data_IF_322244544683
#
_entry.id   IF_322244544683
#
_cell.length_a   1.000
_cell.length_b   1.000
_cell.length_c   1.000
_cell.angle_alpha   90.00
_cell.angle_beta   90.00
_cell.angle_gamma   90.00
#
_symmetry.space_group_name_H-M   'P 1'
#
loop_
_entity.id
_entity.type
_entity.pdbx_description
1 polymer ?
#
# COMPACT_ATOMS: atom_id res chain seq x y z
N UNK A 1 35.84 27.25 -7.45
CA UNK A 1 34.66 26.62 -6.48
C UNK A 1 34.65 25.27 -6.68
N UNK A 2 35.65 24.12 -6.64
CA UNK A 2 34.49 22.89 -7.13
C UNK A 2 33.71 22.57 -5.56
N UNK A 3 32.64 22.30 -5.74
CA UNK A 3 31.62 21.92 -4.91
C UNK A 3 31.43 20.07 -4.65
N UNK A 4 31.86 19.88 -3.18
CA UNK A 4 32.42 18.68 -2.70
C UNK A 4 31.00 18.10 -2.50
N UNK A 5 30.34 18.06 -3.08
CA UNK A 5 29.10 17.28 -3.40
C UNK A 5 28.64 15.84 -4.33
N UNK A 6 28.17 15.31 -4.06
CA UNK A 6 28.28 14.00 -4.72
C UNK A 6 27.33 14.55 -5.79
N UNK A 7 27.43 14.07 -7.29
CA UNK A 7 26.51 13.84 -8.59
C UNK A 7 25.03 14.39 -7.95
N UNK A 8 24.97 12.65 -6.98
CA UNK A 8 23.71 12.54 -6.75
C UNK A 8 23.06 13.38 -5.75
N UNK A 9 23.68 14.26 -5.52
CA UNK A 9 23.16 15.35 -4.01
C UNK A 9 22.87 16.50 -5.13
N UNK A 10 23.44 16.77 -5.80
CA UNK A 10 23.64 17.57 -7.01
C UNK A 10 22.03 17.59 -7.73
N UNK A 11 22.12 16.24 -8.26
CA UNK A 11 20.80 15.60 -9.27
C UNK A 11 19.83 15.80 -8.44
N UNK A 12 19.70 15.35 -7.37
CA UNK A 12 18.42 15.36 -6.27
C UNK A 12 17.98 17.03 -5.56
N UNK A 13 18.96 17.38 -5.53
CA UNK A 13 18.88 18.98 -5.47
C UNK A 13 17.97 19.84 -6.59
N UNK A 14 18.57 20.03 -7.84
CA UNK A 14 17.90 20.25 -9.06
C UNK A 14 16.72 19.91 -9.45
N UNK A 15 16.08 18.21 -9.06
CA UNK A 15 15.09 17.57 -9.25
C UNK A 15 14.00 18.23 -8.20
N UNK A 16 14.10 19.29 -7.21
CA UNK A 16 13.66 19.59 -6.74
C UNK A 16 12.53 21.26 -7.43
N UNK A 17 13.66 21.38 -8.22
CA UNK A 17 13.27 22.69 -9.21
C UNK A 17 12.49 22.34 -9.74
N UNK A 18 11.59 21.09 -10.25
CA UNK A 18 10.86 20.05 -11.28
C UNK A 18 9.38 20.72 -10.50
N UNK A 19 8.85 20.46 -8.90
CA UNK A 19 8.19 20.62 -8.08
C UNK A 19 7.01 22.04 -8.62
N UNK A 20 5.62 21.79 -8.22
CA UNK A 20 4.82 22.73 -8.48
C UNK A 20 5.25 23.65 -7.54
N UNK A 21 5.15 25.08 -8.29
CA UNK A 21 5.74 26.75 -7.65
C UNK A 21 4.73 26.19 -5.40
N UNK A 22 3.44 25.76 -5.28
CA UNK A 22 2.75 25.74 -4.16
C UNK A 22 3.93 24.98 -3.50
N UNK A 23 4.52 23.71 -4.11
CA UNK A 23 4.71 22.69 -3.29
C UNK A 23 6.39 23.17 -3.11
N UNK A 24 7.33 23.83 -3.80
CA UNK A 24 8.33 24.75 -3.71
C UNK A 24 8.04 25.43 -2.19
N UNK A 25 7.01 26.31 -2.35
CA UNK A 25 6.47 27.43 -1.16
C UNK A 25 6.81 26.89 0.26
N UNK A 26 5.55 25.53 0.27
CA UNK A 26 5.35 25.00 1.53
C UNK A 26 7.06 24.21 1.91
N UNK A 27 7.96 23.94 0.94
CA UNK A 27 9.26 23.63 1.60
C UNK A 27 10.09 24.46 1.85
N UNK A 28 9.92 26.33 1.15
CA UNK A 28 10.58 27.14 1.89
C UNK A 28 10.12 27.47 3.18
N UNK A 29 8.84 27.45 3.55
CA UNK A 29 8.03 27.46 4.91
C UNK A 29 8.13 26.57 5.87
N UNK A 30 8.82 25.67 5.32
CA UNK A 30 9.30 24.10 6.63
C UNK A 30 8.12 23.42 6.96
N UNK A 31 7.03 23.42 6.05
CA UNK A 31 5.79 22.79 6.26
C UNK A 31 6.24 20.97 5.76
N UNK A 32 6.79 21.40 4.20
CA UNK A 32 7.43 19.63 3.66
C UNK A 32 9.02 20.10 4.25
N UNK A 33 9.67 18.96 4.45
CA UNK A 33 11.14 18.73 4.79
C UNK A 33 11.56 18.36 3.19
N UNK A 34 12.76 18.16 2.70
CA UNK A 34 13.44 18.01 1.54
C UNK A 34 13.04 16.14 1.59
N UNK A 35 13.38 15.68 2.07
CA UNK A 35 12.83 14.52 2.66
C UNK A 35 11.15 13.76 1.97
N UNK A 36 10.28 14.67 2.38
CA UNK A 36 9.05 14.82 1.33
C UNK A 36 9.36 14.88 -0.03
N UNK A 37 9.82 15.74 -0.23
CA UNK A 37 10.27 16.38 -1.35
C UNK A 37 10.79 15.36 -2.37
N UNK A 38 12.11 14.95 -2.01
CA UNK A 38 12.52 13.96 -3.17
C UNK A 38 11.34 13.05 -3.29
N UNK A 39 10.51 12.71 -2.33
CA UNK A 39 9.86 11.59 -2.54
C UNK A 39 8.49 11.65 -3.67
N UNK A 40 7.87 13.10 -3.49
CA UNK A 40 6.46 13.40 -4.67
C UNK A 40 7.55 13.96 -5.73
N UNK A 41 8.32 13.99 -6.21
CA UNK A 41 9.12 14.86 -7.21
C UNK A 41 8.83 13.69 -8.23
N UNK A 42 8.62 14.18 -9.40
CA UNK A 42 8.24 13.37 -10.51
C UNK A 42 6.46 12.43 -10.54
N UNK A 43 5.66 12.71 -9.76
CA UNK A 43 4.37 12.90 -9.88
C UNK A 43 3.82 13.59 -10.75
N UNK A 44 2.49 13.00 -11.47
CA UNK A 44 1.52 14.01 -12.10
C UNK A 44 1.61 14.97 -11.34
N UNK A 45 0.60 16.31 -12.15
CA UNK A 45 0.73 17.19 -11.11
C UNK A 45 -0.58 17.01 -10.12
N UNK A 46 -1.57 16.42 -10.47
CA UNK A 46 -2.51 16.10 -9.49
C UNK A 46 -2.62 15.34 -8.37
N UNK A 47 -1.42 14.37 -8.64
CA UNK A 47 -1.39 13.37 -7.39
C UNK A 47 -0.01 13.77 -6.55
N UNK A 48 0.66 15.05 -7.08
CA UNK A 48 2.08 16.19 -6.40
C UNK A 48 0.88 16.36 -5.16
N UNK A 49 -0.32 17.48 -6.02
CA UNK A 49 -1.24 18.44 -5.27
C UNK A 49 -1.89 17.19 -3.66
N UNK A 50 -2.48 16.42 -4.23
CA UNK A 50 -2.89 15.38 -3.42
C UNK A 50 -2.01 15.02 -2.25
N UNK A 51 -0.74 14.41 -2.73
CA UNK A 51 0.35 14.37 -1.70
C UNK A 51 0.39 15.25 -1.11
N UNK A 52 0.58 16.11 -0.97
CA UNK A 52 1.03 17.42 -0.32
C UNK A 52 -0.16 17.62 0.66
N UNK A 53 -1.40 18.05 0.10
CA UNK A 53 -2.33 18.06 1.12
C UNK A 53 -2.52 17.24 1.95
N UNK A 54 -2.18 15.74 2.06
CA UNK A 54 -1.90 14.67 2.63
C UNK A 54 -1.19 15.10 3.38
N UNK A 55 -0.04 15.02 3.16
CA UNK A 55 1.14 15.01 4.21
C UNK A 55 0.96 16.20 5.42
N UNK A 56 0.92 17.23 4.98
CA UNK A 56 0.35 18.61 5.31
C UNK A 56 -0.93 18.30 6.56
N UNK A 57 -1.71 17.78 5.72
CA UNK A 57 -3.13 17.73 6.77
C UNK A 57 -2.86 16.37 8.27
N UNK A 58 -2.01 15.20 7.11
CA UNK A 58 -1.94 14.42 8.29
C UNK A 58 -0.29 14.46 9.25
N UNK A 59 0.73 15.13 8.66
CA UNK A 59 1.80 15.64 9.66
C UNK A 59 2.57 14.13 9.05
N UNK A 60 2.39 13.85 8.02
CA UNK A 60 3.16 12.49 7.38
C UNK A 60 4.52 12.28 7.74
N UNK A 61 5.12 11.70 8.80
CA UNK A 61 6.42 10.75 8.07
C UNK A 61 7.06 10.84 6.84
N UNK A 62 8.83 10.99 6.58
CA UNK A 62 8.94 10.71 5.15
C UNK A 62 8.40 8.83 4.78
N UNK A 63 8.65 8.13 5.67
CA UNK A 63 8.48 6.70 5.28
C UNK A 63 6.89 6.55 5.03
N UNK A 64 5.70 7.43 5.66
CA UNK A 64 4.70 7.27 5.42
C UNK A 64 4.35 8.07 4.45
N UNK A 65 5.15 8.79 3.81
CA UNK A 65 4.96 9.78 2.49
C UNK A 65 5.64 8.62 0.98
N UNK A 66 6.38 7.73 1.57
CA UNK A 66 7.13 6.73 0.50
C UNK A 66 6.03 5.95 0.17
N UNK A 67 5.21 5.44 1.33
CA UNK A 67 4.14 4.60 1.30
C UNK A 67 3.05 4.96 0.17
N UNK A 68 2.36 6.43 0.79
CA UNK A 68 1.43 7.24 0.24
C UNK A 68 1.82 7.33 -1.32
N UNK A 69 3.07 7.67 -1.90
CA UNK A 69 3.82 7.92 -3.47
C UNK A 69 3.69 6.42 -3.89
N UNK A 70 3.90 5.32 -3.33
CA UNK A 70 4.22 4.11 -3.79
C UNK A 70 3.09 3.53 -3.88
N UNK A 71 1.43 3.91 -3.71
CA UNK A 71 0.46 3.50 -3.70
C UNK A 71 -0.36 4.63 -5.22
N UNK A 72 0.24 5.80 -4.99
CA UNK A 72 -0.35 6.71 -6.09
C UNK A 72 0.41 6.36 -7.48
N UNK A 73 1.73 5.72 -7.48
CA UNK A 73 2.35 5.52 -8.35
C UNK A 73 1.99 4.56 -9.10
N UNK A 74 1.66 3.35 -7.88
CA UNK A 74 1.21 1.96 -8.49
C UNK A 74 -0.16 2.25 -8.28
N UNK A 75 -1.20 2.45 -9.17
CA UNK A 75 -2.44 2.69 -9.55
C UNK A 75 -3.13 1.26 -9.79
N UNK A 76 -2.39 0.38 -8.89
CA UNK A 76 -3.20 -0.80 -7.88
C UNK A 76 -4.54 0.11 -7.69
N UNK A 77 -5.83 -0.42 -7.53
CA UNK A 77 -7.19 0.17 -6.64
C UNK A 77 -6.58 0.08 -5.43
N UNK A 78 -6.87 1.35 -4.84
CA UNK A 78 -6.36 1.84 -3.25
C UNK A 78 -7.13 -0.14 -2.56
N UNK A 79 -5.95 -0.34 -2.02
CA UNK A 79 -6.12 -1.13 -0.81
C UNK A 79 -6.84 0.37 0.31
N UNK A 80 -8.22 0.58 0.05
CA UNK A 80 -9.30 0.62 1.03
C UNK A 80 -8.60 -0.52 1.99
N UNK A 81 -8.42 -0.42 3.00
CA UNK A 81 -9.16 -1.20 3.94
C UNK A 81 -10.84 -1.56 3.58
N UNK A 82 -10.87 -2.06 2.59
CA UNK A 82 -12.16 -3.06 2.50
C UNK A 82 -12.60 -3.34 3.79
N UNK A 83 -13.16 -2.41 4.85
CA UNK A 83 -14.21 -2.88 5.67
C UNK A 83 -14.68 -4.04 5.27
N UNK A 84 -14.12 -5.32 5.13
CA UNK A 84 -14.91 -6.65 4.68
C UNK A 84 -16.28 -6.18 5.04
N UNK A 85 -17.16 -6.44 4.81
CA UNK A 85 -18.66 -6.19 5.11
C UNK A 85 -18.45 -7.18 6.07
N UNK A 86 -18.60 -6.77 7.46
CA UNK A 86 -18.92 -7.96 8.49
C UNK A 86 -19.53 -8.84 8.18
N UNK A 87 -20.80 -8.89 7.45
CA UNK A 87 -21.55 -10.04 6.85
C UNK A 87 -20.38 -11.31 6.27
N UNK A 88 -19.47 -10.72 5.51
CA UNK A 88 -18.32 -11.54 4.44
C UNK A 88 -17.64 -12.07 5.55
N UNK A 89 -16.82 -11.47 6.45
CA UNK A 89 -16.15 -12.20 7.57
C UNK A 89 -17.03 -13.13 8.28
N UNK A 90 -18.08 -13.25 8.49
CA UNK A 90 -18.72 -13.77 8.94
C UNK A 90 -19.09 -15.15 8.74
N UNK A 91 -19.04 -14.77 6.90
CA UNK A 91 -19.70 -16.02 6.01
C UNK A 91 -18.83 -16.95 5.51
N UNK A 92 -17.22 -16.42 5.75
CA UNK A 92 -15.74 -16.83 5.99
C UNK A 92 -15.59 -18.05 6.99
N UNK A 93 -15.90 -17.00 7.93
CA UNK A 93 -15.77 -17.77 9.58
C UNK A 93 -16.72 -19.15 9.33
N UNK A 94 -18.18 -19.06 9.13
CA UNK A 94 -18.94 -20.06 9.34
C UNK A 94 -18.30 -21.23 7.71
N UNK A 95 -18.11 -20.45 6.69
CA UNK A 95 -17.33 -21.60 6.03
C UNK A 95 -16.03 -22.54 6.45
N UNK A 96 -15.41 -22.12 7.18
CA UNK A 96 -14.43 -22.45 7.58
C UNK A 96 -14.67 -23.88 9.09
N UNK A 97 -15.73 -23.03 9.90
CA UNK A 97 -16.15 -24.13 10.63
C UNK A 97 -16.92 -25.02 9.63
N UNK A 98 -17.26 -25.38 9.08
CA UNK A 98 -18.02 -26.37 7.94
C UNK A 98 -16.67 -27.31 7.45
N UNK A 99 -15.64 -26.51 6.99
CA UNK A 99 -14.56 -27.36 6.49
C UNK A 99 -14.12 -27.88 7.75
N UNK A 100 -13.44 -27.52 8.69
CA UNK A 100 -13.05 -27.72 9.86
C UNK A 100 -13.88 -29.27 10.74
N UNK A 101 -14.74 -29.48 10.37
CA UNK A 101 -16.30 -30.62 10.82
C UNK A 101 -15.79 -31.76 9.49
N UNK A 102 -14.85 -31.53 8.58
CA UNK A 102 -14.48 -32.07 7.58
C UNK A 102 -13.18 -32.60 7.69
N UNK A 103 -12.18 -32.14 9.04
CA UNK A 103 -10.97 -32.65 8.86
C UNK A 103 -10.26 -31.96 8.41
N UNK A 104 -10.51 -31.12 7.13
CA UNK A 104 -9.86 -30.70 6.46
C UNK A 104 -8.92 -29.10 6.91
N UNK A 105 -7.90 -28.89 6.79
CA UNK A 105 -7.16 -27.57 7.24
C UNK A 105 -7.80 -26.12 6.34
N UNK A 106 -8.19 -25.28 6.95
CA UNK A 106 -8.59 -23.99 5.87
C UNK A 106 -7.63 -23.12 6.02
N UNK A 107 -6.85 -22.46 5.24
CA UNK A 107 -6.21 -21.16 5.48
C UNK A 107 -7.12 -20.17 4.99
N UNK A 108 -7.31 -19.16 6.54
CA UNK A 108 -8.21 -17.72 5.59
C UNK A 108 -7.43 -16.15 5.26
N UNK A 109 -7.36 -15.78 3.71
CA UNK A 109 -6.14 -14.62 3.73
C UNK A 109 -7.46 -13.46 3.07
N UNK A 110 -8.20 -12.54 3.67
CA UNK A 110 -8.89 -11.39 2.86
C UNK A 110 -9.98 -12.29 2.63
N UNK A 111 -10.16 -12.28 1.66
CA UNK A 111 -11.08 -12.75 0.94
C UNK A 111 -11.13 -14.22 0.26
N UNK A 112 -9.97 -14.97 0.55
CA UNK A 112 -9.58 -16.36 0.26
C UNK A 112 -9.59 -16.96 1.00
N UNK A 113 -9.99 -18.37 0.77
CA UNK A 113 -9.57 -19.90 1.45
C UNK A 113 -8.86 -20.51 0.91
N UNK A 114 -7.70 -21.15 1.49
CA UNK A 114 -6.93 -21.74 0.86
C UNK A 114 -6.93 -23.36 1.79
N UNK A 115 -7.14 -24.19 1.02
CA UNK A 115 -7.28 -25.46 1.59
C UNK A 115 -5.65 -26.28 1.07
N UNK A 116 -5.45 -26.76 1.99
CA UNK A 116 -4.24 -27.59 1.63
C UNK A 116 -4.30 -29.29 2.17
N UNK A 117 -4.07 -29.97 1.16
CA UNK A 117 -4.31 -31.66 1.71
C UNK A 117 -2.89 -31.89 1.45
N UNK A 118 -2.61 -32.73 2.46
CA UNK A 118 -1.42 -33.27 2.52
C UNK A 118 -1.09 -34.82 2.06
N UNK A 119 -2.49 -35.98 1.32
CA UNK A 119 -2.49 -36.61 1.27
C UNK A 119 -4.00 -36.76 -0.31
N UNK A 120 -3.74 -37.60 -0.89
CA UNK A 120 -5.20 -38.30 -1.56
C UNK A 120 -6.50 -38.62 -1.16
N UNK A 121 -6.53 -39.65 0.27
CA UNK A 121 -7.47 -39.88 0.93
C UNK A 121 -8.18 -38.80 1.14
N UNK A 122 -7.09 -37.49 1.97
CA UNK A 122 -8.01 -36.59 2.45
C UNK A 122 -8.76 -35.82 1.09
N UNK A 123 -8.12 -35.40 -0.15
CA UNK A 123 -9.13 -35.22 -1.50
C UNK A 123 -9.98 -35.86 -1.06
N UNK A 124 -10.06 -37.12 -1.56
CA UNK A 124 -11.19 -38.43 -1.54
C UNK A 124 -12.41 -37.90 -0.77
N UNK A 125 -11.95 -38.15 0.63
CA UNK A 125 -13.02 -37.50 1.65
C UNK A 125 -13.72 -36.17 1.55
N UNK A 126 -12.97 -35.69 1.07
CA UNK A 126 -13.50 -34.12 0.42
C UNK A 126 -14.77 -34.36 -0.91
N UNK A 127 -14.25 -34.82 -1.52
CA UNK A 127 -15.13 -35.24 -3.30
C UNK A 127 -16.24 -36.44 -2.73
N UNK A 128 -16.05 -37.18 -1.34
CA UNK A 128 -17.23 -38.21 -1.08
C UNK A 128 -18.15 -36.90 -0.62
N UNK A 129 -17.51 -36.22 0.27
CA UNK A 129 -18.79 -34.98 1.23
C UNK A 129 -19.47 -34.07 0.74
N UNK A 130 -19.02 -33.48 -0.70
CA UNK A 130 -19.76 -32.29 -1.09
C UNK A 130 -20.16 -33.25 -2.42
N UNK A 131 -20.23 -34.67 -3.08
CA UNK A 131 -21.33 -34.99 -3.75
C UNK A 131 -22.90 -35.58 -2.72
#
# INVERSE_FOLDING_TARGET
>A
NIIHKSRVQITNTMRLLSLSAATQEYIKEGKLTQGHAKVIVGLEPSDEKMAVDTIIGQRLSVRETENLVKNLKNKLPPKTALKLDERYLERLANLKEIFSKFDVPVKIKGKKITIEFDDIADIDRLINKIK
#
